data_IF_972971133110
#
_entry.id   IF_972971133110
#
_cell.length_a   1.000
_cell.length_b   1.000
_cell.length_c   1.000
_cell.angle_alpha   90.00
_cell.angle_beta   90.00
_cell.angle_gamma   90.00
#
_symmetry.space_group_name_H-M   'P 1'
#
loop_
_entity.id
_entity.type
_entity.pdbx_description
1 polymer ?
#
# COMPACT_ATOMS: atom_id res chain seq x y z
N UNK A 1 -8.28 0.03 -42.19
CA UNK A 1 -7.60 0.15 -43.68
C UNK A 1 -6.07 0.29 -43.16
N UNK A 2 -5.49 -0.70 -43.43
CA UNK A 2 -3.90 -1.13 -43.28
C UNK A 2 -3.64 -0.40 -44.97
N UNK A 3 -3.10 0.65 -44.78
CA UNK A 3 -2.72 0.94 -46.05
C UNK A 3 -1.67 2.39 -46.35
N UNK A 4 -1.32 2.01 -45.18
CA UNK A 4 -0.79 3.94 -45.32
C UNK A 4 1.34 3.34 -44.60
N UNK A 5 1.90 2.52 -45.03
CA UNK A 5 3.27 2.34 -44.27
C UNK A 5 4.48 1.77 -46.01
N UNK A 6 4.69 2.59 -46.46
CA UNK A 6 5.29 2.06 -47.67
C UNK A 6 6.84 1.46 -47.16
N UNK A 7 6.94 0.10 -47.75
CA UNK A 7 7.79 -0.58 -47.13
C UNK A 7 8.48 -0.43 -46.07
N UNK A 8 7.70 -1.00 -44.63
CA UNK A 8 8.16 -0.76 -42.76
C UNK A 8 8.45 -1.95 -42.79
N UNK A 9 9.60 -2.15 -42.15
CA UNK A 9 9.82 -3.45 -41.57
C UNK A 9 9.02 -3.65 -39.56
N UNK A 10 8.94 -4.76 -39.34
CA UNK A 10 8.17 -4.15 -37.83
C UNK A 10 8.85 -5.70 -37.24
N UNK A 11 9.53 -5.22 -36.14
CA UNK A 11 10.47 -5.87 -34.99
C UNK A 11 10.10 -5.77 -34.02
N UNK A 12 9.72 -6.65 -33.10
CA UNK A 12 9.35 -6.57 -31.20
C UNK A 12 10.94 -7.31 -30.93
N UNK A 13 11.50 -6.50 -29.77
CA UNK A 13 12.35 -6.84 -29.26
C UNK A 13 11.87 -7.33 -27.40
N UNK A 14 12.64 -8.04 -26.88
CA UNK A 14 12.28 -8.35 -25.63
C UNK A 14 13.64 -8.80 -25.27
N UNK A 15 14.42 -7.67 -24.16
CA UNK A 15 15.71 -7.94 -24.09
C UNK A 15 15.66 -7.81 -22.43
N UNK A 16 17.10 -8.35 -22.05
CA UNK A 16 17.22 -8.29 -20.34
C UNK A 16 18.38 -7.93 -20.10
N UNK A 17 18.90 -7.59 -18.68
CA UNK A 17 20.27 -6.68 -18.87
C UNK A 17 21.21 -6.36 -19.47
N UNK A 18 20.34 -5.75 -20.30
CA UNK A 18 20.69 -4.42 -21.36
C UNK A 18 19.88 -2.53 -21.33
N UNK A 19 20.80 -1.56 -21.36
CA UNK A 19 20.20 -0.18 -21.33
C UNK A 19 19.42 -0.35 -22.42
N UNK A 20 18.41 0.94 -21.97
CA UNK A 20 17.09 1.02 -23.26
C UNK A 20 17.65 0.82 -24.79
N UNK A 21 18.82 1.43 -24.75
CA UNK A 21 18.94 2.06 -25.91
C UNK A 21 19.98 0.66 -27.31
N UNK A 22 20.73 -0.40 -26.12
CA UNK A 22 21.69 -1.08 -26.74
C UNK A 22 20.80 -2.37 -27.75
N UNK A 23 19.90 -2.77 -27.47
CA UNK A 23 19.12 -3.24 -28.10
C UNK A 23 18.76 -2.37 -29.88
N UNK A 24 18.71 -1.53 -29.60
CA UNK A 24 19.13 -0.74 -31.40
C UNK A 24 20.39 -0.58 -31.80
N UNK A 25 21.67 -0.77 -31.00
CA UNK A 25 22.94 -1.28 -31.66
C UNK A 25 22.72 -2.72 -32.30
N UNK A 26 22.24 -3.55 -31.37
CA UNK A 26 22.61 -4.80 -31.45
C UNK A 26 21.47 -5.10 -33.15
N UNK A 27 20.64 -4.25 -33.06
CA UNK A 27 19.19 -4.56 -34.42
C UNK A 27 20.01 -3.84 -35.74
N UNK A 28 21.08 -2.76 -35.00
CA UNK A 28 21.94 -2.25 -36.41
C UNK A 28 22.95 -3.44 -36.67
N UNK A 29 23.91 -3.72 -36.06
CA UNK A 29 24.57 -5.02 -36.62
C UNK A 29 24.07 -5.99 -37.28
N UNK A 30 22.85 -6.42 -36.70
CA UNK A 30 22.03 -7.68 -37.58
C UNK A 30 21.17 -7.17 -38.81
N UNK A 31 20.98 -5.96 -38.56
CA UNK A 31 20.69 -5.20 -39.90
C UNK A 31 21.75 -4.94 -41.14
N UNK A 32 22.79 -4.81 -40.69
CA UNK A 32 24.10 -5.21 -41.78
C UNK A 32 24.32 -6.40 -42.11
N UNK A 33 24.48 -7.29 -41.30
CA UNK A 33 24.53 -8.90 -41.42
C UNK A 33 23.74 -9.38 -42.33
N UNK A 34 22.04 -8.67 -42.35
CA UNK A 34 21.45 -9.88 -43.12
C UNK A 34 21.58 -9.18 -44.36
N UNK A 35 22.61 -7.77 -44.79
CA UNK A 35 21.78 -6.97 -46.03
C UNK A 35 20.46 -5.93 -45.68
N UNK A 36 20.22 -5.85 -44.49
CA UNK A 36 18.93 -4.88 -44.46
C UNK A 36 19.48 -4.18 -43.89
N UNK A 37 18.33 -2.32 -44.73
CA UNK A 37 19.20 -1.19 -44.12
C UNK A 37 19.12 -1.00 -42.46
N UNK A 38 20.83 -0.50 -41.96
CA UNK A 38 20.66 -0.44 -40.32
C UNK A 38 19.93 0.70 -39.95
N UNK A 39 20.17 1.50 -40.86
CA UNK A 39 19.35 3.03 -40.37
C UNK A 39 17.85 3.11 -40.11
N UNK A 40 17.19 1.88 -40.43
CA UNK A 40 16.25 1.81 -39.32
C UNK A 40 15.80 1.51 -38.54
N UNK A 41 16.90 1.71 -37.69
CA UNK A 41 17.05 1.26 -36.44
C UNK A 41 18.33 2.43 -35.46
N UNK A 42 18.83 3.64 -36.35
CA UNK A 42 19.56 4.39 -35.83
C UNK A 42 18.35 5.46 -35.28
N UNK A 43 19.65 7.06 -35.22
CA UNK A 43 18.73 7.78 -33.91
C UNK A 43 17.65 8.54 -34.65
N UNK A 44 16.90 8.37 -35.65
CA UNK A 44 15.71 9.08 -35.97
C UNK A 44 14.72 7.80 -35.71
N UNK A 45 14.26 7.20 -35.40
CA UNK A 45 13.25 6.22 -35.18
C UNK A 45 12.06 6.63 -35.03
N UNK A 46 10.95 5.98 -35.92
CA UNK A 46 9.92 6.53 -36.06
C UNK A 46 8.85 6.83 -35.12
N UNK A 47 8.20 7.97 -34.68
CA UNK A 47 6.90 7.89 -34.12
C UNK A 47 6.35 6.91 -33.82
N UNK A 48 5.94 5.59 -34.42
CA UNK A 48 5.04 4.42 -34.20
C UNK A 48 6.10 2.90 -33.51
N UNK A 49 7.59 3.65 -33.19
CA UNK A 49 7.98 3.00 -32.30
C UNK A 49 7.55 3.61 -30.65
N UNK A 50 7.49 2.04 -30.23
CA UNK A 50 6.51 1.70 -28.44
C UNK A 50 7.15 1.15 -28.02
N UNK A 51 7.28 1.56 -26.73
CA UNK A 51 7.78 0.98 -25.50
C UNK A 51 7.02 0.29 -24.95
N UNK A 52 6.49 -1.27 -24.61
CA UNK A 52 5.03 -1.67 -23.76
C UNK A 52 5.62 -2.06 -22.06
N UNK A 53 6.71 -2.18 -22.05
CA UNK A 53 7.64 -2.34 -20.84
C UNK A 53 9.16 -2.12 -20.51
N UNK A 54 9.61 -1.57 -19.61
CA UNK A 54 10.73 -0.69 -19.07
C UNK A 54 10.82 -0.97 -17.39
N UNK A 55 12.19 -1.41 -17.26
CA UNK A 55 12.31 -2.23 -15.98
C UNK A 55 13.81 -1.54 -15.76
N UNK A 56 13.94 -0.83 -14.35
CA UNK A 56 15.21 -0.42 -13.75
C UNK A 56 15.46 -1.39 -12.65
N UNK A 57 16.54 -1.92 -12.57
CA UNK A 57 16.87 -3.00 -11.28
C UNK A 57 18.16 -2.98 -10.45
N UNK A 58 18.65 -3.37 -9.30
CA UNK A 58 19.17 -3.87 -8.79
C UNK A 58 19.54 -4.94 -7.99
N UNK A 59 19.99 -5.20 -7.37
CA UNK A 59 20.28 -6.12 -5.89
C UNK A 59 20.40 -5.39 -4.93
N UNK A 60 20.12 -5.54 -4.08
CA UNK A 60 20.05 -5.26 -2.37
C UNK A 60 20.48 -6.16 -1.44
N UNK A 61 21.28 -6.27 -0.41
CA UNK A 61 22.02 -6.98 0.56
C UNK A 61 20.54 -7.72 0.60
N UNK A 62 20.57 -8.90 0.92
CA UNK A 62 19.80 -10.01 1.22
C UNK A 62 18.82 -10.38 2.57
N UNK A 63 19.52 -9.82 3.59
CA UNK A 63 19.36 -9.39 4.80
C UNK A 63 18.21 -8.10 4.78
N UNK A 64 19.07 -6.72 4.63
CA UNK A 64 18.46 -5.94 3.92
C UNK A 64 17.07 -5.62 3.52
N UNK A 65 16.41 -6.38 2.04
CA UNK A 65 15.82 -6.53 1.60
C UNK A 65 14.78 -7.40 2.63
N UNK A 66 14.89 -8.45 3.11
CA UNK A 66 14.51 -9.14 3.66
C UNK A 66 14.10 -8.05 5.06
N UNK A 67 14.27 -7.43 5.89
CA UNK A 67 14.39 -6.50 7.36
C UNK A 67 13.49 -5.24 6.54
N UNK A 68 13.54 -4.81 5.14
CA UNK A 68 12.80 -3.34 5.34
C UNK A 68 11.85 -3.61 3.90
N UNK A 69 12.13 -4.54 2.94
CA UNK A 69 11.23 -5.04 1.84
C UNK A 69 9.82 -5.59 1.75
N UNK A 70 10.47 -6.93 2.21
CA UNK A 70 9.70 -7.82 2.05
C UNK A 70 9.29 -8.46 3.48
N UNK A 71 8.16 -9.51 3.84
CA UNK A 71 7.83 -10.00 5.03
C UNK A 71 6.75 -9.11 5.60
N UNK A 72 6.18 -9.33 7.12
CA UNK A 72 4.92 -8.70 7.19
C UNK A 72 5.74 -6.92 7.81
N UNK A 73 5.42 -5.95 7.63
CA UNK A 73 5.56 -4.39 7.57
C UNK A 73 6.68 -4.02 6.78
N UNK A 74 7.16 -4.83 6.21
CA UNK A 74 8.14 -4.53 4.69
C UNK A 74 7.34 -3.37 3.81
N UNK A 75 8.11 -2.43 3.29
CA UNK A 75 7.48 -1.37 2.51
C UNK A 75 6.47 -1.76 1.73
N UNK A 76 7.06 -3.16 1.24
CA UNK A 76 5.84 -3.55 0.06
C UNK A 76 4.62 -3.87 0.35
N UNK A 77 4.38 -4.51 1.95
CA UNK A 77 3.65 -4.96 2.80
C UNK A 77 2.22 -3.35 2.88
N UNK A 78 3.32 -2.47 3.30
CA UNK A 78 2.45 -1.43 3.39
C UNK A 78 2.17 -0.33 2.85
N UNK A 79 2.58 -0.39 1.77
CA UNK A 79 2.32 0.07 0.32
C UNK A 79 0.33 -0.59 -0.04
N UNK A 80 0.93 -2.10 0.02
CA UNK A 80 -0.24 -2.58 -0.55
C UNK A 80 -1.42 -2.71 0.41
N UNK A 81 -1.06 -2.19 1.75
CA UNK A 81 -2.34 -2.29 2.55
C UNK A 81 -3.04 -0.86 2.61
N UNK A 82 -1.66 0.36 2.38
CA UNK A 82 -2.46 1.39 2.30
C UNK A 82 -3.38 2.02 1.37
N UNK A 83 -3.06 1.59 0.01
CA UNK A 83 -3.27 1.70 -1.45
C UNK A 83 -4.53 1.04 -1.62
N UNK A 84 -4.68 -0.57 -0.87
CA UNK A 84 -5.90 -0.74 -0.67
C UNK A 84 -7.11 0.06 -0.70
N UNK A 85 -6.96 0.79 0.07
CA UNK A 85 -7.88 1.61 0.67
C UNK A 85 -8.99 2.53 -0.65
N UNK A 86 -7.82 2.72 -1.51
CA UNK A 86 -8.00 4.02 -2.71
C UNK A 86 -8.86 3.53 -3.73
N UNK A 87 -9.25 4.74 -3.84
CA UNK A 87 -9.73 4.44 -5.02
C UNK A 87 -8.91 3.99 -6.34
N UNK A 88 -9.05 2.74 -7.19
CA UNK A 88 -7.53 2.49 -8.23
C UNK A 88 -7.51 0.87 -8.13
N UNK A 89 -6.92 0.95 -9.35
CA UNK A 89 -6.69 -0.65 -9.62
C UNK A 89 -5.13 -0.85 -8.92
N UNK A 90 -5.25 -2.04 -8.25
CA UNK A 90 -3.93 -2.99 -7.67
C UNK A 90 -3.70 -4.03 -7.56
N UNK A 91 -2.38 -4.60 -7.80
CA UNK A 91 -2.32 -6.00 -7.28
C UNK A 91 -0.94 -6.21 -6.16
N UNK A 92 -1.61 -6.96 -5.07
CA UNK A 92 -0.47 -7.29 -4.29
C UNK A 92 -0.29 -8.81 -4.45
N UNK A 93 0.77 -9.51 -4.86
CA UNK A 93 1.83 -10.91 -4.70
C UNK A 93 2.53 -11.15 -4.05
N UNK A 94 2.49 -12.22 -3.07
CA UNK A 94 3.47 -12.45 -2.43
C UNK A 94 3.94 -14.19 -2.79
N UNK A 95 5.19 -14.29 -2.73
CA UNK A 95 5.63 -16.25 -2.36
C UNK A 95 6.53 -16.09 -1.05
N UNK A 96 6.11 -16.81 -0.29
CA UNK A 96 6.88 -17.04 0.96
C UNK A 96 7.52 -18.92 1.08
N UNK A 97 6.93 -19.60 0.22
CA UNK A 97 6.95 -20.97 -0.20
C UNK A 97 8.40 -21.83 0.29
N UNK A 98 9.36 -21.16 -0.33
CA UNK A 98 10.55 -21.40 -0.38
C UNK A 98 11.40 -20.96 0.90
N UNK A 99 11.34 -19.60 1.00
CA UNK A 99 12.41 -18.87 2.10
C UNK A 99 11.30 -17.16 2.35
N UNK A 100 11.16 -16.90 3.53
CA UNK A 100 10.69 -15.57 3.42
C UNK A 100 11.30 -14.74 2.50
N UNK A 101 10.57 -13.97 1.72
CA UNK A 101 10.66 -12.85 0.83
C UNK A 101 11.09 -13.67 -0.35
N UNK A 102 10.66 -14.66 -1.02
CA UNK A 102 11.15 -15.12 -2.27
C UNK A 102 10.62 -14.63 -3.85
N UNK A 103 9.28 -14.06 -3.32
CA UNK A 103 8.94 -12.93 -3.91
C UNK A 103 7.83 -12.18 -3.42
N UNK A 104 7.76 -10.93 -3.44
CA UNK A 104 6.74 -9.78 -3.24
C UNK A 104 7.26 -8.70 -3.95
N UNK A 105 5.45 -8.25 -4.47
CA UNK A 105 5.16 -7.47 -5.07
C UNK A 105 4.31 -6.43 -5.23
N UNK A 106 4.14 -5.41 -5.48
CA UNK A 106 3.00 -4.45 -6.02
C UNK A 106 2.94 -3.87 -7.21
N UNK A 107 1.41 -3.90 -7.64
CA UNK A 107 1.63 -2.93 -8.77
C UNK A 107 0.65 -2.06 -8.24
N UNK A 108 0.37 -0.62 -9.01
CA UNK A 108 -0.50 0.51 -8.93
C UNK A 108 -0.51 0.53 -9.71
N UNK A 109 -1.86 1.54 -10.26
CA UNK A 109 -2.04 2.54 -11.36
C UNK A 109 -1.51 3.65 -10.94
N UNK A 110 -1.50 4.55 -12.19
CA UNK A 110 -1.01 6.22 -11.74
C UNK A 110 -1.59 7.25 -10.50
N UNK A 111 -2.97 7.23 -10.98
CA UNK A 111 -3.61 7.67 -9.70
C UNK A 111 -3.24 7.34 -8.02
N UNK A 112 -3.27 6.14 -8.09
CA UNK A 112 -3.03 5.28 -6.99
C UNK A 112 -1.00 5.61 -6.17
N UNK A 113 -0.61 5.70 -7.82
CA UNK A 113 0.59 6.32 -7.27
C UNK A 113 1.08 7.64 -6.63
N UNK A 114 0.36 8.47 -7.34
CA UNK A 114 -0.02 10.21 -6.91
C UNK A 114 -0.04 10.26 -5.72
N UNK A 115 -0.86 9.13 -4.67
CA UNK A 115 -1.05 9.23 -3.21
C UNK A 115 0.63 8.97 -2.54
N UNK A 116 1.29 8.06 -2.84
CA UNK A 116 2.87 7.94 -2.77
C UNK A 116 4.04 8.86 -3.11
N UNK A 117 3.50 9.34 -4.39
CA UNK A 117 4.39 10.20 -4.91
C UNK A 117 3.86 11.44 -6.01
N UNK A 118 4.76 12.92 -6.05
CA UNK A 118 3.71 13.71 -6.16
C UNK A 118 4.29 13.11 -7.95
N UNK A 119 2.83 13.99 -9.07
CA UNK A 119 3.25 13.84 -10.55
C UNK A 119 3.65 12.80 -11.01
N UNK A 120 3.01 11.52 -10.84
CA UNK A 120 2.99 10.05 -11.50
C UNK A 120 1.64 10.09 -12.66
N UNK A 121 2.15 10.01 -13.47
CA UNK A 121 1.25 9.42 -14.78
C UNK A 121 1.49 8.23 -15.56
N UNK A 122 2.21 7.34 -15.00
CA UNK A 122 1.82 5.72 -15.35
C UNK A 122 1.76 4.49 -14.32
N UNK A 123 1.58 3.80 -14.92
CA UNK A 123 1.07 2.48 -13.63
C UNK A 123 2.65 2.38 -13.56
N UNK A 124 3.02 1.72 -12.27
CA UNK A 124 4.11 1.19 -12.18
C UNK A 124 4.13 -0.10 -11.22
N UNK A 125 5.01 -1.05 -11.07
CA UNK A 125 5.29 -2.92 -10.79
C UNK A 125 6.56 -2.53 -9.55
N UNK A 126 6.50 -2.24 -8.26
CA UNK A 126 8.11 -2.67 -7.70
C UNK A 126 7.96 -4.15 -6.97
N UNK A 127 9.00 -4.88 -7.33
CA UNK A 127 9.19 -6.26 -6.98
C UNK A 127 10.38 -6.21 -5.91
N UNK A 128 10.33 -7.30 -5.02
CA UNK A 128 11.42 -7.71 -4.58
C UNK A 128 11.52 -9.16 -4.65
N UNK A 129 12.73 -10.16 -5.35
CA UNK A 129 12.26 -10.79 -5.32
C UNK A 129 13.57 -11.84 -5.64
N UNK A 130 13.78 -13.26 -5.13
CA UNK A 130 14.89 -14.17 -5.18
C UNK A 130 14.59 -15.36 -6.71
N UNK A 131 16.13 -15.72 -7.53
CA UNK A 131 15.84 -16.18 -8.81
C UNK A 131 14.97 -17.50 -8.33
N UNK A 132 14.70 -18.39 -9.04
CA UNK A 132 13.88 -19.14 -9.35
C UNK A 132 14.32 -20.73 -8.83
N UNK A 133 15.80 -20.62 -8.09
CA UNK A 133 16.80 -21.67 -7.15
C UNK A 133 17.21 -20.40 -6.14
N UNK A 134 16.57 -20.39 -5.37
CA UNK A 134 17.13 -19.32 -4.23
C UNK A 134 18.72 -20.22 -3.44
N UNK A 135 19.89 -19.23 -3.57
CA UNK A 135 20.89 -19.51 -3.40
C UNK A 135 21.24 -19.74 -1.42
N UNK A 136 21.99 -20.54 -1.29
CA UNK A 136 22.28 -20.08 0.80
C UNK A 136 22.62 -19.18 0.61
N UNK A 137 22.17 -18.09 1.89
CA UNK A 137 22.77 -16.81 2.20
C UNK A 137 24.49 -17.34 3.06
N UNK A 138 25.31 -18.09 2.77
CA UNK A 138 26.46 -18.61 2.84
C UNK A 138 27.39 -18.49 1.71
N UNK A 139 26.42 -18.51 0.04
CA UNK A 139 27.25 -18.23 -0.82
C UNK A 139 27.96 -16.82 -0.98
N UNK A 140 29.10 -16.84 -1.46
CA UNK A 140 29.98 -15.37 -1.60
C UNK A 140 29.06 -14.55 -2.40
N UNK A 141 28.89 -13.08 -2.23
CA UNK A 141 28.36 -12.35 -2.95
C UNK A 141 29.39 -12.09 -4.49
N UNK A 142 30.78 -12.25 -3.87
CA UNK A 142 31.58 -12.38 -5.22
C UNK A 142 31.75 -13.00 -5.92
N UNK A 143 30.91 -14.12 -5.73
CA UNK A 143 31.55 -15.01 -6.79
C UNK A 143 29.75 -16.05 -7.15
N UNK A 144 28.54 -15.31 -6.55
CA UNK A 144 27.20 -15.10 -6.79
C UNK A 144 26.42 -14.40 -6.74
N UNK A 145 26.36 -13.44 -7.45
CA UNK A 145 25.57 -12.15 -6.56
C UNK A 145 24.02 -12.43 -6.78
N UNK A 146 23.79 -13.59 -7.14
CA UNK A 146 21.89 -13.98 -7.14
C UNK A 146 21.83 -14.59 -5.93
N UNK A 147 22.53 -14.70 -4.80
CA UNK A 147 22.93 -14.91 -3.25
C UNK A 147 21.38 -13.45 -3.08
N UNK A 148 21.80 -12.15 -3.91
CA UNK A 148 21.17 -11.20 -3.42
C UNK A 148 19.65 -11.00 -4.34
N UNK A 149 18.29 -10.98 -3.60
CA UNK A 149 17.47 -10.38 -4.60
C UNK A 149 17.33 -9.33 -5.33
N UNK A 150 16.96 -9.42 -6.37
CA UNK A 150 16.66 -8.03 -7.14
C UNK A 150 15.35 -7.74 -6.26
N UNK A 151 15.47 -6.46 -6.53
CA UNK A 151 14.31 -4.99 -6.69
C UNK A 151 14.20 -4.70 -7.90
N UNK A 152 13.30 -4.18 -8.19
CA UNK A 152 12.45 -4.21 -9.65
C UNK A 152 11.74 -3.12 -9.57
N UNK A 153 11.50 -1.85 -10.54
CA UNK A 153 10.65 -1.13 -10.66
C UNK A 153 10.06 -1.22 -12.25
N UNK A 154 9.07 -1.14 -12.45
CA UNK A 154 8.84 -1.48 -13.86
C UNK A 154 7.51 -0.41 -14.38
N UNK A 155 7.63 -0.21 -15.82
CA UNK A 155 6.28 0.68 -16.26
C UNK A 155 6.00 -1.21 -17.11
N UNK A 156 4.83 -1.37 -17.26
CA UNK A 156 4.03 -2.36 -18.02
C UNK A 156 2.40 -1.96 -18.27
N UNK A 157 2.40 -2.22 -19.44
CA UNK A 157 0.93 -1.86 -20.24
C UNK A 157 -0.40 -2.46 -19.60
N UNK A 158 -0.19 -3.78 -18.48
CA UNK A 158 -0.89 -3.94 -18.29
C UNK A 158 -1.60 -3.14 -17.43
N UNK A 159 -0.76 -2.39 -16.42
CA UNK A 159 -1.35 -1.76 -15.57
C UNK A 159 -1.46 -0.12 -15.53
N UNK A 160 -1.11 0.17 -16.86
CA UNK A 160 -0.91 1.26 -17.85
C UNK A 160 -2.47 1.86 -18.20
N UNK A 161 -3.42 2.83 -18.24
CA UNK A 161 -4.63 3.43 -19.47
C UNK A 161 -4.03 3.55 -20.61
N UNK A 162 -2.79 4.15 -20.85
CA UNK A 162 -2.23 4.71 -22.40
C UNK A 162 -1.78 3.09 -23.20
N UNK A 163 -1.39 2.14 -22.15
CA UNK A 163 -0.62 0.87 -22.48
C UNK A 163 0.47 0.91 -23.52
N UNK A 164 1.11 1.79 -24.07
CA UNK A 164 2.73 1.85 -24.38
C UNK A 164 3.30 3.38 -24.28
N UNK A 165 4.36 3.28 -23.63
CA UNK A 165 5.17 4.71 -23.92
C UNK A 165 5.97 5.07 -25.53
N UNK A 166 5.93 6.19 -26.52
CA UNK A 166 6.54 6.81 -26.89
C UNK A 166 8.97 6.56 -27.04
N UNK A 167 8.74 6.05 -28.34
CA UNK A 167 10.63 5.71 -27.75
C UNK A 167 11.20 7.17 -27.21
N UNK A 168 10.72 8.40 -27.90
CA UNK A 168 11.24 9.54 -27.41
C UNK A 168 11.60 9.97 -25.78
N UNK A 169 10.07 9.95 -25.73
CA UNK A 169 10.10 9.66 -24.06
C UNK A 169 10.40 8.62 -23.16
N UNK A 170 11.00 7.47 -23.64
CA UNK A 170 11.75 6.96 -22.26
C UNK A 170 12.93 7.33 -21.06
N UNK A 171 13.46 8.64 -21.88
CA UNK A 171 14.15 8.74 -20.47
C UNK A 171 13.31 9.01 -19.46
N UNK A 172 12.29 10.21 -19.25
CA UNK A 172 11.61 10.90 -18.46
C UNK A 172 10.39 9.88 -18.42
N UNK A 173 10.49 8.47 -18.18
CA UNK A 173 9.94 7.14 -18.03
C UNK A 173 10.86 6.73 -17.03
N UNK A 174 12.34 6.43 -17.59
CA UNK A 174 13.21 6.04 -16.64
C UNK A 174 13.54 7.06 -14.99
N UNK A 175 13.71 8.19 -15.52
CA UNK A 175 13.67 9.26 -14.43
C UNK A 175 12.43 9.03 -13.31
N UNK A 176 11.47 8.49 -14.04
CA UNK A 176 10.32 8.30 -13.15
C UNK A 176 9.76 6.95 -12.34
N UNK A 177 11.04 6.08 -13.24
CA UNK A 177 10.91 4.83 -12.45
C UNK A 177 12.30 4.85 -11.35
N UNK A 178 13.22 5.62 -11.96
CA UNK A 178 14.41 5.94 -10.71
C UNK A 178 13.77 6.76 -9.42
N UNK A 179 13.07 7.21 -9.34
CA UNK A 179 12.70 8.68 -8.60
C UNK A 179 11.50 7.53 -8.15
N UNK A 180 10.46 6.42 -8.00
CA UNK A 180 9.77 5.66 -7.45
C UNK A 180 10.62 5.18 -7.08
N UNK A 181 11.44 4.08 -7.10
CA UNK A 181 12.09 2.97 -6.37
C UNK A 181 13.38 3.87 -5.60
N UNK A 182 14.00 4.86 -5.55
CA UNK A 182 14.39 5.33 -4.58
C UNK A 182 14.04 6.15 -3.42
N UNK A 183 12.52 6.24 -3.17
CA UNK A 183 11.74 6.99 -2.74
C UNK A 183 10.86 5.61 -1.85
N UNK A 184 11.07 4.74 -2.39
CA UNK A 184 9.95 3.55 -2.19
C UNK A 184 11.19 3.11 -0.73
N UNK A 185 12.15 2.88 -1.40
CA UNK A 185 13.43 2.30 -0.22
C UNK A 185 13.82 3.08 0.45
N UNK A 186 13.51 4.32 0.28
CA UNK A 186 13.85 5.50 1.47
C UNK A 186 12.37 5.65 2.50
N UNK A 187 11.72 5.34 1.83
CA UNK A 187 10.29 5.22 2.97
C UNK A 187 10.30 3.99 3.82
N UNK A 188 11.17 2.89 3.04
CA UNK A 188 11.18 1.41 4.03
C UNK A 188 12.31 1.33 4.97
N UNK A 189 12.96 2.58 4.69
CA UNK A 189 14.27 2.81 5.52
C UNK A 189 15.40 2.55 5.22
N UNK A 190 15.63 1.75 3.82
CA UNK A 190 16.90 1.38 3.32
C UNK A 190 17.96 2.56 2.90
N UNK A 191 19.16 2.13 3.79
CA UNK A 191 19.79 3.20 3.08
C UNK A 191 20.90 3.55 2.03
N UNK A 192 19.82 4.18 1.21
CA UNK A 192 20.19 4.91 -0.18
C UNK A 192 21.52 5.22 -1.13
N UNK A 193 22.78 4.93 0.00
CA UNK A 193 23.75 5.47 -0.27
C UNK A 193 25.02 4.86 -0.93
N UNK A 194 25.72 4.84 -1.94
CA UNK A 194 26.37 3.87 -2.65
C UNK A 194 27.70 3.49 -2.50
N UNK A 195 28.03 4.15 -1.00
CA UNK A 195 28.95 3.58 -0.29
C UNK A 195 28.82 2.81 0.87
N UNK A 196 27.22 2.48 0.96
CA UNK A 196 27.05 1.42 2.08
C UNK A 196 27.00 0.06 1.39
N UNK A 197 27.70 -0.64 2.10
CA UNK A 197 27.50 -2.44 2.11
C UNK A 197 26.10 -3.06 1.68
N UNK A 198 25.14 -2.16 1.48
CA UNK A 198 23.63 -2.59 1.29
C UNK A 198 23.22 -3.53 -0.33
N UNK A 199 24.60 -2.44 -1.22
CA UNK A 199 24.15 -2.93 -2.75
C UNK A 199 25.10 -4.09 -3.33
N UNK A 200 24.30 -4.98 -4.03
CA UNK A 200 25.32 -6.02 -4.63
C UNK A 200 26.35 -4.81 -5.58
N UNK A 201 27.83 -4.64 -5.47
CA UNK A 201 28.79 -4.46 -6.18
C UNK A 201 29.38 -5.34 -7.06
N UNK A 202 29.03 -6.96 -6.81
CA UNK A 202 30.04 -7.72 -7.77
C UNK A 202 28.96 -8.09 -9.17
N UNK A 203 28.02 -7.55 -9.26
CA UNK A 203 27.09 -7.91 -10.80
C UNK A 203 27.42 -8.02 -12.21
N UNK A 204 27.60 -9.06 -12.31
CA UNK A 204 28.35 -8.89 -14.23
C UNK A 204 27.25 -8.12 -15.04
N UNK A 205 26.35 -6.93 -14.35
CA UNK A 205 25.57 -6.29 -15.51
C UNK A 205 25.51 -5.27 -14.87
N UNK A 206 25.61 -4.69 -14.20
CA UNK A 206 26.05 -3.56 -13.53
C UNK A 206 27.22 -2.93 -12.67
N UNK A 207 27.20 -1.72 -12.53
CA UNK A 207 28.41 -1.34 -11.24
C UNK A 207 27.37 -0.48 -10.54
N UNK A 208 27.66 -0.40 -9.38
CA UNK A 208 27.24 0.64 -8.43
C UNK A 208 27.69 1.71 -8.41
N UNK A 209 27.38 3.05 -8.30
CA UNK A 209 28.19 4.17 -8.47
C UNK A 209 27.07 5.14 -8.19
N UNK A 210 27.59 6.38 -7.83
CA UNK A 210 26.83 8.20 -7.11
C UNK A 210 26.34 8.45 -8.75
N UNK A 211 24.97 8.43 -8.82
CA UNK A 211 24.68 9.26 -9.72
C UNK A 211 24.63 10.80 -9.69
N UNK A 212 25.63 10.82 -10.83
CA UNK A 212 25.59 12.87 -10.65
C UNK A 212 23.97 13.74 -10.79
N UNK A 213 23.21 12.78 -10.92
CA UNK A 213 21.50 13.41 -11.54
C UNK A 213 20.77 12.80 -10.09
N UNK A 214 20.78 14.08 -8.96
CA UNK A 214 20.00 13.17 -7.78
C UNK A 214 18.54 13.41 -8.10
N UNK A 215 18.44 12.74 -7.29
CA UNK A 215 16.90 12.61 -7.23
C UNK A 215 16.04 12.97 -5.73
N UNK A 216 14.98 13.76 -5.80
CA UNK A 216 14.37 14.21 -4.57
C UNK A 216 14.03 12.99 -3.95
N UNK A 217 14.13 13.05 -2.47
CA UNK A 217 13.53 12.44 -1.61
C UNK A 217 12.38 12.95 -0.83
N UNK A 218 11.09 12.18 -0.77
CA UNK A 218 9.88 12.94 -0.36
C UNK A 218 9.69 12.12 0.95
N UNK A 219 9.24 12.94 1.65
CA UNK A 219 8.40 11.95 3.13
C UNK A 219 7.60 10.89 3.19
N UNK A 220 8.22 9.72 3.66
CA UNK A 220 6.65 8.37 3.89
C UNK A 220 5.90 8.99 4.18
N UNK A 221 4.49 9.36 2.89
CA UNK A 221 3.46 9.23 3.01
C UNK A 221 2.39 8.19 3.77
N UNK A 222 2.51 6.85 3.76
CA UNK A 222 1.86 6.07 4.40
C UNK A 222 1.95 6.20 5.67
N UNK A 223 2.40 6.52 6.54
CA UNK A 223 1.98 6.73 8.08
C UNK A 223 0.78 7.95 8.12
N UNK A 224 0.81 9.02 7.25
CA UNK A 224 -0.57 9.82 7.55
C UNK A 224 -1.47 9.56 6.64
N UNK A 225 -1.25 8.71 5.01
CA UNK A 225 -2.64 7.86 4.39
C UNK A 225 -2.95 6.92 6.18
N UNK A 226 -2.61 6.15 6.29
CA UNK A 226 -3.11 5.33 7.47
C UNK A 226 -3.93 5.88 8.48
N UNK A 227 -3.06 7.51 9.02
CA UNK A 227 -3.61 8.06 10.29
C UNK A 227 -5.52 8.23 9.86
N UNK A 228 -5.37 9.06 8.84
CA UNK A 228 -6.62 9.41 7.70
C UNK A 228 -7.68 8.58 7.98
N UNK A 229 -7.31 7.52 7.38
CA UNK A 229 -8.41 6.15 7.32
C UNK A 229 -8.51 5.59 8.81
N UNK A 230 -8.02 5.38 9.99
CA UNK A 230 -8.17 5.56 11.07
C UNK A 230 -8.83 6.08 11.56
N UNK A 231 -8.56 7.46 11.43
CA UNK A 231 -9.66 8.89 11.56
C UNK A 231 -11.08 9.06 11.06
N UNK A 232 -11.19 8.35 9.64
CA UNK A 232 -12.11 7.79 8.90
C UNK A 232 -13.32 7.72 9.69
N UNK A 233 -12.79 6.14 10.09
CA UNK A 233 -12.89 4.77 10.95
C UNK A 233 -13.94 5.65 11.84
N UNK A 234 -12.89 6.12 12.96
CA UNK A 234 -13.68 6.31 14.21
C UNK A 234 -14.33 7.59 13.81
N UNK A 235 -14.50 8.69 13.46
CA UNK A 235 -15.20 9.60 12.49
C UNK A 235 -17.34 8.60 12.40
N UNK A 236 -16.65 7.89 11.50
CA UNK A 236 -18.13 6.32 11.08
C UNK A 236 -18.53 6.28 12.26
N UNK A 237 -17.98 5.91 13.34
CA UNK A 237 -18.49 5.26 14.33
C UNK A 237 -18.95 6.11 15.25
N UNK A 238 -18.99 7.10 15.54
CA UNK A 238 -18.95 8.36 16.27
C UNK A 238 -20.22 8.91 16.21
N UNK A 239 -20.24 9.05 14.82
CA UNK A 239 -21.37 9.23 13.80
C UNK A 239 -22.70 8.24 13.90
N UNK A 240 -22.34 6.87 13.65
CA UNK A 240 -23.61 6.04 13.80
C UNK A 240 -24.12 6.11 15.42
N UNK A 241 -25.33 5.95 15.59
CA UNK A 241 -25.55 5.20 16.81
C UNK A 241 -25.66 3.61 16.24
N UNK A 242 -24.44 3.08 16.54
CA UNK A 242 -23.58 1.95 16.93
C UNK A 242 -24.53 1.36 18.18
N UNK A 243 -25.61 0.95 17.59
CA UNK A 243 -25.61 -0.49 19.09
C UNK A 243 -25.02 -1.35 19.40
N UNK A 244 -25.59 -2.29 19.89
CA UNK A 244 -24.92 -3.75 20.50
C UNK A 244 -25.01 -4.74 19.85
N UNK A 245 -25.85 -4.83 18.75
CA UNK A 245 -26.41 -5.46 17.87
C UNK A 245 -25.45 -5.50 16.44
N UNK A 246 -24.92 -3.65 16.48
CA UNK A 246 -23.75 -3.52 15.23
C UNK A 246 -22.54 -4.47 15.57
N UNK A 247 -22.10 -3.48 17.13
CA UNK A 247 -20.90 -4.29 17.53
C UNK A 247 -20.37 -5.85 17.54
N UNK A 248 -21.86 -6.73 17.42
CA UNK A 248 -21.88 -8.33 17.42
C UNK A 248 -21.76 -8.44 16.17
N UNK A 249 -22.51 -7.64 15.32
CA UNK A 249 -21.86 -8.00 13.77
C UNK A 249 -20.32 -7.66 13.21
N UNK A 250 -19.64 -6.28 13.78
CA UNK A 250 -18.46 -5.92 13.71
C UNK A 250 -18.02 -6.83 13.75
N UNK A 251 -18.01 -7.53 15.37
CA UNK A 251 -17.07 -8.92 15.89
C UNK A 251 -17.12 -10.02 14.93
N UNK A 252 -18.26 -10.40 14.82
CA UNK A 252 -18.14 -11.20 13.76
C UNK A 252 -17.25 -10.99 12.56
N UNK A 253 -17.33 -9.99 11.90
CA UNK A 253 -16.89 -9.43 10.59
C UNK A 253 -15.23 -9.72 11.13
N UNK A 254 -14.71 -8.81 11.98
CA UNK A 254 -13.92 -8.87 12.23
C UNK A 254 -12.77 -10.10 12.55
N UNK A 255 -13.30 -11.01 13.23
CA UNK A 255 -12.64 -12.61 13.86
C UNK A 255 -12.96 -13.03 12.26
N UNK A 256 -14.01 -13.32 11.34
CA UNK A 256 -14.46 -14.63 10.37
C UNK A 256 -13.79 -14.23 9.03
N UNK A 257 -13.59 -12.61 8.91
CA UNK A 257 -13.29 -12.02 7.62
C UNK A 257 -14.50 -11.72 6.54
N UNK A 258 -14.14 -12.23 5.49
CA UNK A 258 -14.86 -12.00 4.13
C UNK A 258 -15.41 -12.87 4.29
N UNK A 259 -17.37 -13.04 4.11
CA UNK A 259 -18.27 -14.17 4.34
C UNK A 259 -19.33 -13.75 3.79
N UNK A 260 -20.17 -14.57 3.25
CA UNK A 260 -21.79 -13.82 3.22
C UNK A 260 -22.28 -13.84 3.68
N UNK A 261 -23.42 -12.67 3.52
CA UNK A 261 -24.23 -12.07 4.79
C UNK A 261 -25.62 -13.12 5.77
N UNK A 262 -25.77 -14.30 5.01
CA UNK A 262 -26.42 -15.29 5.35
C UNK A 262 -25.44 -15.80 6.95
N UNK A 263 -24.40 -16.02 6.30
CA UNK A 263 -23.29 -16.63 7.14
C UNK A 263 -23.24 -15.61 8.72
N UNK A 264 -23.32 -14.33 8.21
CA UNK A 264 -22.59 -12.93 9.08
C UNK A 264 -23.96 -13.03 9.90
N UNK A 265 -24.85 -13.48 9.54
CA UNK A 265 -26.94 -13.44 10.40
C UNK A 265 -26.22 -14.58 11.56
N UNK A 266 -26.32 -15.85 10.89
CA UNK A 266 -25.96 -16.86 11.61
C UNK A 266 -25.28 -16.34 12.25
N UNK A 267 -24.13 -16.46 12.84
CA UNK A 267 -23.21 -16.27 13.42
C UNK A 267 -23.47 -14.94 14.46
N UNK A 268 -23.69 -13.67 14.11
CA UNK A 268 -24.99 -13.16 14.50
C UNK A 268 -26.08 -13.33 15.34
N UNK A 269 -26.23 -14.28 15.57
CA UNK A 269 -27.75 -14.51 15.38
C UNK A 269 -28.66 -13.45 15.55
N UNK A 270 -28.82 -12.76 14.12
CA UNK A 270 -29.74 -12.21 13.84
C UNK A 270 -30.46 -12.39 12.19
N UNK A 271 -31.78 -11.67 12.24
CA UNK A 271 -32.05 -11.83 10.62
C UNK A 271 -31.40 -10.79 9.47
N UNK A 272 -31.25 -11.52 8.24
CA UNK A 272 -30.16 -10.41 7.06
C UNK A 272 -31.04 -9.43 7.12
N UNK A 273 -32.30 -8.85 7.39
CA UNK A 273 -32.67 -7.70 7.21
C UNK A 273 -32.00 -6.94 8.05
N UNK A 274 -31.79 -7.45 9.06
CA UNK A 274 -30.49 -6.40 10.21
C UNK A 274 -28.78 -6.31 9.62
N UNK A 275 -28.34 -7.41 9.08
CA UNK A 275 -27.37 -7.20 8.33
C UNK A 275 -27.47 -6.07 7.03
N UNK A 276 -28.36 -5.68 6.37
CA UNK A 276 -28.66 -4.80 5.44
C UNK A 276 -28.65 -3.80 6.29
N UNK A 277 -29.28 -3.30 7.40
CA UNK A 277 -29.56 -1.86 7.91
C UNK A 277 -27.90 -1.75 8.49
N UNK A 278 -27.19 -2.72 9.29
CA UNK A 278 -26.21 -2.26 9.53
C UNK A 278 -24.82 -1.80 8.95
N UNK A 279 -24.68 -2.83 7.30
CA UNK A 279 -24.18 -2.04 6.64
C UNK A 279 -24.74 -0.98 5.95
N UNK A 280 -25.91 -0.53 5.66
CA UNK A 280 -26.70 0.63 5.49
C UNK A 280 -26.18 1.48 6.30
N UNK A 281 -25.79 1.91 7.48
CA UNK A 281 -25.39 2.74 8.16
C UNK A 281 -23.80 3.19 8.09
N UNK A 282 -23.15 1.94 7.53
CA UNK A 282 -21.45 2.40 7.75
C UNK A 282 -21.19 1.99 6.54
N UNK A 283 -21.86 2.92 5.30
CA UNK A 283 -21.32 1.74 3.46
C UNK A 283 -19.89 2.61 3.45
N UNK A 284 -19.12 2.92 4.07
CA UNK A 284 -18.08 3.42 4.06
C UNK A 284 -16.96 2.43 4.52
N UNK A 285 -17.23 1.49 5.43
CA UNK A 285 -16.48 0.62 6.47
C UNK A 285 -16.10 -0.45 5.39
N UNK A 286 -17.39 -0.80 5.05
CA UNK A 286 -17.89 -2.53 4.62
C UNK A 286 -18.05 -2.68 3.11
N UNK A 287 -17.95 -3.27 2.45
CA UNK A 287 -17.99 -3.95 1.30
C UNK A 287 -18.97 -4.84 0.83
N UNK A 288 -19.66 -4.34 -0.17
CA UNK A 288 -20.31 -5.84 -0.33
C UNK A 288 -20.60 -5.75 -2.08
N UNK A 289 -20.53 -7.22 -2.39
CA UNK A 289 -20.32 -7.67 -3.81
C UNK A 289 -21.09 -9.00 -3.60
N UNK A 290 -22.22 -9.08 -4.15
CA UNK A 290 -23.07 -10.53 -4.87
C UNK A 290 -23.31 -11.18 -3.27
N UNK A 291 -23.36 -10.40 -2.21
CA UNK A 291 -24.12 -10.83 -0.57
C UNK A 291 -22.37 -11.33 0.22
N UNK A 292 -21.38 -10.96 -0.45
CA UNK A 292 -20.14 -11.33 0.32
C UNK A 292 -20.06 -9.77 0.94
N UNK A 293 -19.46 -9.45 2.34
CA UNK A 293 -19.27 -8.96 2.66
C UNK A 293 -18.20 -8.94 3.17
N UNK A 294 -16.99 -7.71 3.38
CA UNK A 294 -15.94 -7.57 3.84
C UNK A 294 -15.43 -6.49 4.70
N UNK A 295 -14.18 -6.40 4.71
CA UNK A 295 -13.74 -5.00 5.10
C UNK A 295 -12.89 -4.60 3.77
N UNK A 296 -13.11 -3.29 3.76
CA UNK A 296 -12.19 -2.71 2.61
C UNK A 296 -10.96 -3.22 2.47
N UNK A 297 -10.00 -3.32 3.75
CA UNK A 297 -8.59 -3.48 3.65
C UNK A 297 -8.30 -3.39 4.78
N UNK A 298 -7.23 -3.93 5.25
CA UNK A 298 -6.82 -4.42 6.77
C UNK A 298 -6.64 -3.32 8.13
N UNK A 299 -6.64 -2.11 7.97
CA UNK A 299 -5.93 -1.20 8.81
C UNK A 299 -7.71 -0.55 9.23
N UNK A 300 -8.83 -0.90 8.21
CA UNK A 300 -10.19 -0.73 8.99
C UNK A 300 -11.05 -1.85 9.33
N UNK A 301 -10.24 -3.11 8.91
CA UNK A 301 -10.63 -4.44 10.00
C UNK A 301 -9.94 -4.52 11.73
N UNK A 302 -8.61 -3.61 11.18
CA UNK A 302 -7.44 -3.63 12.54
C UNK A 302 -8.02 -2.34 13.52
N UNK A 303 -8.58 -1.33 13.17
CA UNK A 303 -9.35 -0.17 13.73
C UNK A 303 -10.52 -0.45 14.45
N UNK A 304 -11.19 -1.06 13.66
CA UNK A 304 -12.92 -1.58 13.80
C UNK A 304 -12.58 -2.61 14.69
N UNK A 305 -11.75 -3.72 14.86
CA UNK A 305 -11.59 -4.73 15.73
C UNK A 305 -11.32 -3.80 17.16
N UNK A 306 -10.04 -2.92 17.29
CA UNK A 306 -9.80 -2.04 18.12
C UNK A 306 -10.38 -1.23 18.93
N UNK A 307 -11.68 -0.99 18.40
CA UNK A 307 -12.97 -0.27 18.93
C UNK A 307 -14.10 -1.01 19.38
N UNK A 308 -13.95 -2.28 19.11
CA UNK A 308 -14.69 -3.14 19.71
C UNK A 308 -14.37 -3.72 20.52
N UNK A 309 -13.20 -3.93 20.72
CA UNK A 309 -12.33 -4.66 21.86
C UNK A 309 -12.88 -3.63 22.80
N UNK A 310 -12.36 -2.49 22.64
CA UNK A 310 -12.51 -1.40 23.76
C UNK A 310 -13.51 -0.96 24.54
N UNK A 311 -14.55 -1.19 23.40
CA UNK A 311 -15.85 -0.99 23.74
C UNK A 311 -16.19 -2.36 24.75
N UNK A 312 -16.29 -3.32 24.32
CA UNK A 312 -16.25 -4.58 25.46
C UNK A 312 -15.67 -4.70 26.49
N UNK A 313 -14.37 -4.17 26.78
CA UNK A 313 -13.66 -4.17 27.80
C UNK A 313 -14.50 -3.32 28.87
N UNK A 314 -15.12 -2.42 27.93
CA UNK A 314 -15.52 -1.15 28.74
C UNK A 314 -17.00 -1.73 29.82
N UNK A 315 -17.35 -2.26 28.54
CA UNK A 315 -19.01 -2.59 28.87
C UNK A 315 -18.73 -4.18 30.10
N UNK A 316 -18.23 -5.05 29.93
CA UNK A 316 -17.26 -5.75 30.79
C UNK A 316 -17.06 -5.21 32.22
N UNK A 317 -16.38 -4.48 32.15
CA UNK A 317 -15.57 -3.50 33.12
C UNK A 317 -16.59 -2.69 33.64
N UNK A 318 -17.61 -2.18 33.19
CA UNK A 318 -19.09 -1.57 33.67
C UNK A 318 -20.32 -2.73 34.14
N UNK A 319 -19.68 -3.74 34.80
CA UNK A 319 -20.89 -4.93 35.34
C UNK A 319 -21.00 -4.25 36.75
N UNK A 320 -20.52 -3.14 36.77
CA UNK A 320 -21.30 -2.14 38.35
C UNK A 320 -21.84 -0.91 37.32
N UNK A 321 -22.93 -0.63 37.77
CA UNK A 321 -24.22 -0.27 36.73
C UNK A 321 -24.22 1.52 35.87
N UNK A 322 -24.28 1.40 34.60
CA UNK A 322 -24.28 2.32 33.52
C UNK A 322 -24.86 3.21 34.40
N UNK A 323 -25.99 2.75 34.89
CA UNK A 323 -27.27 3.63 35.58
C UNK A 323 -26.69 4.95 36.47
N UNK A 324 -25.61 4.91 37.03
CA UNK A 324 -25.03 6.15 37.87
C UNK A 324 -24.13 7.04 36.95
N UNK A 325 -23.91 6.99 35.91
CA UNK A 325 -23.41 8.46 35.30
C UNK A 325 -24.12 8.89 34.85
N UNK A 326 -25.59 8.84 34.29
CA UNK A 326 -26.54 9.54 33.77
C UNK A 326 -27.26 10.41 35.40
N UNK A 327 -27.03 10.14 36.19
CA UNK A 327 -27.60 10.65 37.34
C UNK A 327 -26.80 11.05 38.76
N UNK A 328 -25.49 10.70 38.48
CA UNK A 328 -24.46 11.19 39.52
C UNK A 328 -24.24 12.38 39.72
N UNK A 329 -24.37 13.15 40.71
CA UNK A 329 -24.06 14.49 41.29
C UNK A 329 -22.67 14.31 41.92
N UNK A 330 -21.97 14.81 41.63
CA UNK A 330 -20.59 14.67 41.65
C UNK A 330 -20.29 15.31 43.67
N UNK A 331 -20.10 14.84 44.93
CA UNK A 331 -19.29 15.09 45.85
C UNK A 331 -17.95 15.10 45.83
N UNK A 332 -16.96 15.87 46.24
CA UNK A 332 -15.82 15.85 46.59
C UNK A 332 -15.46 16.93 47.77
N UNK A 333 -13.70 16.22 48.13
CA UNK A 333 -13.39 17.56 49.32
C UNK A 333 -11.87 17.78 48.61
N UNK A 334 -11.85 19.08 48.70
CA UNK A 334 -10.62 20.01 48.06
C UNK A 334 -9.35 19.52 49.16
N UNK A 335 -8.43 20.04 48.54
CA UNK A 335 -7.23 20.07 49.70
C UNK A 335 -7.34 21.35 50.13
N UNK A 336 -7.90 21.69 50.08
CA UNK A 336 -8.37 23.09 51.65
C UNK A 336 -9.44 22.50 52.55
N UNK A 337 -9.68 21.31 52.36
CA UNK A 337 -10.92 20.50 53.55
C UNK A 337 -12.14 21.07 53.34
N UNK A 338 -12.36 21.87 52.34
CA UNK A 338 -13.86 22.26 52.13
C UNK A 338 -14.54 20.96 51.11
N UNK A 339 -16.19 20.44 51.11
CA UNK A 339 -16.37 19.45 50.47
C UNK A 339 -17.13 20.53 49.72
N UNK A 340 -17.38 19.80 48.19
CA UNK A 340 -18.28 20.51 47.37
C UNK A 340 -18.89 19.65 46.69
N UNK A 341 -20.23 19.71 46.98
CA UNK A 341 -21.55 18.81 46.78
C UNK A 341 -22.14 19.29 45.64
N UNK A 342 -22.80 18.29 44.65
CA UNK A 342 -23.91 18.50 44.15
C UNK A 342 -23.53 19.32 42.53
N UNK A 343 -21.96 18.85 42.36
CA UNK A 343 -21.32 19.59 40.82
C UNK A 343 -21.71 18.76 39.69
N UNK A 344 -22.08 19.70 38.75
CA UNK A 344 -22.31 18.31 36.91
C UNK A 344 -21.15 18.61 36.52
N UNK A 345 -20.72 17.70 35.85
CA UNK A 345 -19.85 17.28 34.65
C UNK A 345 -19.95 17.93 33.08
N UNK A 346 -19.11 19.07 33.16
CA UNK A 346 -19.43 19.24 31.58
C UNK A 346 -18.41 18.47 30.80
N UNK A 347 -18.23 18.39 29.81
CA UNK A 347 -17.86 17.32 28.29
C UNK A 347 -17.88 17.87 27.25
N UNK A 348 -16.92 18.70 26.23
CA UNK A 348 -17.30 19.16 25.22
C UNK A 348 -18.08 20.11 25.38
N UNK A 349 -18.27 21.16 25.69
CA UNK A 349 -19.51 22.28 26.40
C UNK A 349 -21.05 21.47 26.61
N UNK A 350 -21.19 20.44 26.80
CA UNK A 350 -22.43 19.92 27.08
C UNK A 350 -22.49 19.08 28.29
N UNK A 351 -23.41 19.63 28.93
CA UNK A 351 -23.98 19.47 30.70
C UNK A 351 -24.52 17.95 30.66
N UNK A 352 -24.02 17.44 31.36
CA UNK A 352 -24.60 16.08 31.96
C UNK A 352 -25.26 16.09 33.35
N UNK A 353 -26.96 16.04 33.38
CA UNK A 353 -27.23 15.83 34.35
C UNK A 353 -29.06 16.80 34.59
N UNK A 354 -29.75 16.27 35.35
CA UNK A 354 -30.91 17.03 35.48
C UNK A 354 -30.41 18.12 36.09
N UNK A 355 -30.91 19.41 35.90
CA UNK A 355 -31.16 20.80 36.56
C UNK A 355 -32.11 20.15 37.81
N UNK A 356 -31.31 20.41 38.71
CA UNK A 356 -32.05 20.30 40.69
C UNK A 356 -32.35 22.11 40.74
N UNK A 357 -33.44 22.34 40.85
CA UNK A 357 -33.82 23.86 41.20
C UNK A 357 -33.59 24.52 42.89
N UNK A 358 -32.69 23.79 43.66
CA UNK A 358 -32.53 24.31 44.53
C UNK A 358 -30.67 23.98 44.82
N UNK A 359 -29.88 25.46 44.77
CA UNK A 359 -28.61 25.98 45.11
C UNK A 359 -28.35 25.96 46.71
N UNK A 360 -27.14 25.09 46.82
CA UNK A 360 -26.16 25.47 48.21
C UNK A 360 -25.74 26.50 48.35
N UNK A 361 -25.75 27.29 49.62
CA UNK A 361 -24.57 28.00 50.17
C UNK A 361 -23.33 27.57 50.22
N UNK A 362 -21.95 28.32 49.99
CA UNK A 362 -20.84 27.65 50.46
C UNK A 362 -20.44 27.13 48.94
#
# INVERSE_FOLDING_TARGET
MLDDCAESIRVQAITTNLDVDEPLELLQELADHIGLNPEYFADDLHDYNRIYQLERYARLDRAVAEDHLTGSGGIIDQIADCVSQERGRGEYQWDHEEIEGHYQSVAIDPDTWDLLLESQHFGKHFKCYHPAHVRSGSTSKKHDPLVDPKIEISFSNDYDPDGAIDWHGREAVLDKLDEAALNILYSGGVPITADRDVWTHEDPYFDVELSEDGVTLQSNPLPDLRDAAEEHVDTEFARADVSKTDLKLAKVLTDGGRQHYETLAEEADVGSPTVYRFLARLPTLFESDNGIVQFPDDVTRSRVTGIVDKLRDTAEASGLPTMRFRKALLDWKGHDGCERRNWQLLVNGKILGQVSEHAPLC
#
